data_IF_581141987162
#
_entry.id   IF_581141987162
#
_cell.length_a   1.000
_cell.length_b   1.000
_cell.length_c   1.000
_cell.angle_alpha   90.00
_cell.angle_beta   90.00
_cell.angle_gamma   90.00
#
_symmetry.space_group_name_H-M   'P 1'
#
loop_
_entity.id
_entity.type
_entity.pdbx_description
1 polymer ?
#
# COMPACT_ATOMS: atom_id res chain seq x y z
N UNK A 1 7.83 -32.05 6.01
CA UNK A 1 7.95 -31.09 6.68
C UNK A 1 6.27 -30.01 6.63
N UNK A 2 5.46 -30.16 6.82
CA UNK A 2 4.28 -29.57 6.69
C UNK A 2 4.10 -28.82 6.03
N UNK A 3 3.75 -28.26 4.75
CA UNK A 3 3.37 -26.79 4.18
C UNK A 3 2.16 -25.83 4.34
N UNK A 4 2.13 -25.60 5.81
CA UNK A 4 1.75 -24.57 6.50
C UNK A 4 2.07 -23.47 5.58
N UNK A 5 1.60 -22.60 4.99
CA UNK A 5 1.87 -21.32 4.30
C UNK A 5 2.11 -20.55 5.73
N UNK A 6 3.11 -20.71 5.96
CA UNK A 6 3.70 -19.37 7.26
C UNK A 6 2.52 -18.55 7.39
N UNK A 7 1.60 -18.44 8.81
CA UNK A 7 0.53 -17.71 8.66
C UNK A 7 0.99 -16.03 8.72
N UNK A 8 2.09 -15.88 8.92
CA UNK A 8 3.64 -15.06 9.02
C UNK A 8 3.20 -13.82 7.56
N UNK A 9 3.28 -14.81 6.29
CA UNK A 9 3.35 -14.36 5.26
C UNK A 9 2.09 -13.76 4.75
N UNK A 10 1.01 -14.21 5.51
CA UNK A 10 -0.31 -14.09 5.10
C UNK A 10 -1.07 -12.65 5.53
N UNK A 11 -0.20 -12.74 7.68
CA UNK A 11 -1.39 -11.97 8.00
C UNK A 11 -0.07 -10.17 7.96
N UNK A 12 1.34 -10.43 7.70
CA UNK A 12 1.91 -9.38 7.69
C UNK A 12 1.43 -8.22 6.77
N UNK A 13 1.20 -8.33 5.41
CA UNK A 13 0.98 -7.54 4.61
C UNK A 13 -0.14 -6.86 4.94
N UNK A 14 -1.06 -7.47 5.67
CA UNK A 14 -2.38 -7.14 6.34
C UNK A 14 -2.44 -6.06 7.60
N UNK A 15 -1.42 -6.80 8.58
CA UNK A 15 -1.02 -5.73 9.45
C UNK A 15 -0.49 -4.43 9.37
N UNK A 16 0.72 -4.89 8.10
CA UNK A 16 1.30 -3.66 7.99
C UNK A 16 0.39 -2.48 7.18
N UNK A 17 -0.37 -2.62 6.24
CA UNK A 17 -1.28 -2.29 5.61
C UNK A 17 -2.46 -1.56 6.20
N UNK A 18 -3.07 -2.14 7.66
CA UNK A 18 -3.77 -1.17 8.29
C UNK A 18 -2.85 0.04 8.86
N UNK A 19 -1.94 -0.79 9.17
CA UNK A 19 -0.37 0.02 10.36
C UNK A 19 0.02 1.33 9.33
N UNK A 20 0.08 1.33 8.33
CA UNK A 20 0.40 2.21 6.86
C UNK A 20 -1.27 3.39 6.79
N UNK A 21 -2.04 2.43 6.45
CA UNK A 21 -3.50 3.51 6.19
C UNK A 21 -3.57 4.24 7.52
N UNK A 22 -3.35 4.09 9.13
CA UNK A 22 -3.46 4.71 10.32
C UNK A 22 -2.63 6.03 9.96
N UNK A 23 -1.39 5.28 9.81
CA UNK A 23 -0.50 6.25 9.52
C UNK A 23 -0.91 7.32 8.27
N UNK A 24 -1.21 6.68 7.42
CA UNK A 24 -1.72 8.12 6.73
C UNK A 24 -2.86 8.65 6.73
N UNK A 25 -3.73 8.18 7.59
CA UNK A 25 -4.95 8.92 8.20
C UNK A 25 -4.94 9.93 9.41
N UNK A 26 -3.76 10.25 9.47
CA UNK A 26 -3.18 11.37 10.63
C UNK A 26 -2.68 12.55 9.95
N UNK A 27 -2.47 12.38 8.97
CA UNK A 27 -2.67 13.72 8.17
C UNK A 27 -3.90 14.55 7.28
N UNK A 28 -4.66 13.83 7.86
CA UNK A 28 -5.85 14.52 7.91
C UNK A 28 -5.99 15.28 9.24
N UNK A 29 -5.30 15.03 9.99
CA UNK A 29 -5.48 16.11 11.44
C UNK A 29 -5.20 17.81 11.56
N UNK A 30 -4.60 17.60 10.25
CA UNK A 30 -3.96 19.14 9.82
C UNK A 30 -4.94 20.19 9.21
N UNK A 31 -5.72 19.34 9.71
CA UNK A 31 -7.33 20.22 8.99
C UNK A 31 -7.88 21.28 10.28
N UNK A 32 -7.45 20.69 11.71
CA UNK A 32 -7.85 21.64 12.89
C UNK A 32 -6.99 22.74 12.74
N UNK A 33 -7.53 23.42 12.41
CA UNK A 33 -7.62 25.26 12.32
C UNK A 33 -8.25 26.43 12.86
N UNK A 34 -8.04 27.14 13.77
CA UNK A 34 -8.63 27.94 14.21
C UNK A 34 -9.34 28.56 13.42
N UNK A 35 -10.51 28.97 13.62
CA UNK A 35 -11.25 30.22 13.04
C UNK A 35 -12.25 29.23 12.05
N UNK A 36 -12.58 27.46 12.09
CA UNK A 36 -13.25 26.71 11.55
C UNK A 36 -14.24 26.46 12.64
N UNK A 37 -15.49 25.90 11.50
CA UNK A 37 -16.79 25.76 12.48
C UNK A 37 -16.30 24.31 12.81
N UNK A 38 -17.29 23.18 13.55
CA UNK A 38 -17.38 21.63 13.44
C UNK A 38 -18.23 21.39 12.06
N UNK A 39 -18.77 21.91 11.53
CA UNK A 39 -18.97 21.44 10.07
C UNK A 39 -18.11 21.49 9.00
N UNK A 40 -17.11 22.43 8.96
CA UNK A 40 -16.11 22.59 8.46
C UNK A 40 -15.00 21.41 8.28
N UNK A 41 -14.71 21.46 10.12
CA UNK A 41 -13.40 20.60 10.51
C UNK A 41 -13.86 19.24 9.94
N UNK A 42 -15.62 18.70 10.20
CA UNK A 42 -15.80 17.46 9.61
C UNK A 42 -16.12 17.16 8.41
N UNK A 43 -16.26 18.17 7.57
CA UNK A 43 -15.84 17.87 6.31
C UNK A 43 -14.83 17.76 5.09
N UNK A 44 -13.53 18.33 6.21
CA UNK A 44 -12.58 18.30 5.63
C UNK A 44 -11.70 17.72 6.01
N UNK A 45 -12.00 16.62 7.25
CA UNK A 45 -11.37 15.47 7.66
C UNK A 45 -11.88 14.91 6.62
N UNK A 46 -13.11 14.45 6.35
CA UNK A 46 -13.78 13.73 5.55
C UNK A 46 -13.12 13.34 4.09
N UNK A 47 -13.02 14.57 3.27
CA UNK A 47 -12.25 15.14 2.21
C UNK A 47 -10.81 14.63 2.04
N UNK A 48 -9.59 14.74 3.41
CA UNK A 48 -8.39 14.13 3.54
C UNK A 48 -8.36 13.01 3.55
N UNK A 49 -9.12 12.01 4.03
CA UNK A 49 -9.66 10.72 4.25
C UNK A 49 -9.67 10.09 2.61
N UNK A 50 -10.36 10.58 2.27
CA UNK A 50 -10.73 9.78 1.05
C UNK A 50 -9.79 9.13 0.24
N UNK A 51 -8.39 9.29 0.30
CA UNK A 51 -7.36 8.71 -0.39
C UNK A 51 -7.23 7.55 0.37
N UNK A 52 -7.39 7.62 1.77
CA UNK A 52 -7.01 6.56 2.91
C UNK A 52 -8.28 5.76 2.92
N UNK A 53 -9.48 5.82 2.82
CA UNK A 53 -10.52 5.19 2.47
C UNK A 53 -10.10 4.71 1.47
N UNK A 54 -10.40 4.97 0.22
CA UNK A 54 -9.65 4.03 -0.93
C UNK A 54 -8.82 2.95 -0.64
N UNK A 55 -7.91 3.23 -0.15
CA UNK A 55 -6.56 1.91 0.23
C UNK A 55 -7.75 1.26 1.27
N UNK A 56 -8.75 1.30 2.27
CA UNK A 56 -9.30 0.89 3.29
C UNK A 56 -9.67 -0.21 1.66
N UNK A 57 -10.54 0.50 1.50
CA UNK A 57 -11.28 -0.60 0.49
C UNK A 57 -11.00 -1.80 -0.44
N UNK A 58 -9.36 -1.12 -0.95
CA UNK A 58 -8.15 -2.04 -1.28
C UNK A 58 -8.09 -3.28 -0.43
N UNK A 59 -7.95 -3.06 0.77
CA UNK A 59 -7.26 -3.50 1.87
C UNK A 59 -8.89 -4.61 2.03
N UNK A 60 -9.50 -4.60 2.14
CA UNK A 60 -11.33 -5.17 2.39
C UNK A 60 -11.32 -6.15 0.81
N UNK A 61 -10.96 -5.81 -0.08
CA UNK A 61 -10.80 -6.88 -1.05
C UNK A 61 -10.05 -7.95 -1.73
N UNK A 62 -8.87 -7.53 -0.68
CA UNK A 62 -7.35 -7.72 -1.05
C UNK A 62 -7.33 -9.40 -0.05
N UNK A 63 -8.29 -9.20 0.91
CA UNK A 63 -8.87 -10.68 1.57
C UNK A 63 -9.14 -11.95 0.31
N UNK A 64 -9.71 -11.32 -0.59
CA UNK A 64 -10.30 -12.01 -1.71
C UNK A 64 -8.92 -12.60 -2.56
N UNK A 65 -8.51 -11.33 -3.03
CA UNK A 65 -7.39 -11.30 -4.01
C UNK A 65 -6.13 -10.44 -3.65
N UNK A 66 -4.83 -11.23 -3.15
CA UNK A 66 -3.92 -10.57 -2.55
C UNK A 66 -2.67 -9.80 -3.43
N UNK A 67 -3.56 -10.26 -5.06
CA UNK A 67 -2.83 -9.50 -6.26
C UNK A 67 -2.88 -8.09 -6.31
N UNK A 68 -4.53 -8.42 -6.13
CA UNK A 68 -5.18 -6.67 -5.98
C UNK A 68 -4.52 -5.60 -5.13
N UNK A 69 -4.58 -6.21 -3.74
CA UNK A 69 -3.58 -5.37 -2.82
C UNK A 69 -1.81 -4.93 -3.23
N UNK A 70 -1.46 -5.97 -3.55
CA UNK A 70 -0.17 -5.93 -4.44
C UNK A 70 0.36 -4.81 -5.13
N UNK A 71 -1.07 -5.00 -6.67
CA UNK A 71 -0.53 -3.89 -7.51
C UNK A 71 -1.03 -2.65 -7.06
N UNK A 72 -2.09 -2.77 -6.26
CA UNK A 72 -2.86 -0.92 -6.13
C UNK A 72 -1.64 -0.66 -4.91
N UNK A 73 -1.07 -1.15 -4.17
CA UNK A 73 0.20 -0.18 -3.53
C UNK A 73 1.14 0.20 -3.80
N UNK A 74 1.77 -0.61 -5.05
CA UNK A 74 2.93 -0.37 -5.83
C UNK A 74 2.32 0.94 -6.85
N UNK A 75 1.22 0.97 -7.34
CA UNK A 75 0.90 1.89 -7.95
C UNK A 75 0.30 3.44 -7.31
N UNK A 76 0.21 3.23 -6.34
CA UNK A 76 -0.01 3.98 -4.58
C UNK A 76 0.97 4.85 -4.67
N UNK A 77 2.19 4.25 -4.36
CA UNK A 77 3.35 4.46 -4.36
C UNK A 77 4.46 4.74 -5.46
N UNK A 78 3.97 4.38 -6.46
CA UNK A 78 4.21 5.16 -7.57
C UNK A 78 3.59 6.67 -8.15
N UNK A 79 2.55 6.44 -7.95
CA UNK A 79 1.48 7.90 -8.24
C UNK A 79 2.18 9.15 -7.35
N UNK A 80 2.56 8.54 -5.65
CA UNK A 80 2.93 9.19 -4.83
C UNK A 80 4.55 10.02 -5.67
N UNK A 81 4.88 9.30 -5.87
CA UNK A 81 6.46 9.40 -6.21
C UNK A 81 6.57 10.23 -7.39
N UNK A 82 5.34 9.92 -8.28
CA UNK A 82 5.66 10.94 -9.45
C UNK A 82 4.96 12.37 -9.34
N UNK A 83 3.67 12.52 -8.28
CA UNK A 83 3.42 13.68 -7.82
C UNK A 83 4.54 14.50 -7.43
N UNK A 84 5.21 14.12 -6.37
CA UNK A 84 6.00 14.98 -5.58
C UNK A 84 7.01 14.74 -6.74
N UNK A 85 7.47 14.25 -7.41
CA UNK A 85 8.72 15.06 -8.24
C UNK A 85 8.19 15.84 -9.67
N UNK A 86 6.97 15.46 -9.66
CA UNK A 86 6.37 16.64 -10.90
C UNK A 86 6.64 17.81 -9.95
N UNK A 87 5.88 18.18 -8.94
CA UNK A 87 6.15 19.24 -8.37
C UNK A 87 7.31 19.93 -8.50
N UNK A 88 8.40 18.88 -7.46
CA UNK A 88 9.82 19.86 -7.49
C UNK A 88 10.53 20.45 -9.10
N UNK A 89 9.96 19.73 -9.99
CA UNK A 89 10.73 20.07 -11.18
C UNK A 89 9.86 21.27 -11.58
N UNK A 90 8.73 21.20 -11.61
CA UNK A 90 7.71 22.19 -12.18
C UNK A 90 7.61 23.39 -11.41
N UNK A 91 8.02 23.16 -9.94
CA UNK A 91 8.12 24.50 -9.14
C UNK A 91 9.08 25.48 -9.30
N UNK A 92 9.08 26.56 -9.32
CA UNK A 92 10.18 27.87 -9.14
C UNK A 92 10.58 28.49 -8.18
N UNK A 93 11.11 28.16 -7.20
CA UNK A 93 12.43 28.07 -6.90
C UNK A 93 12.06 26.26 -6.48
N UNK A 94 13.04 25.32 -7.40
CA UNK A 94 13.08 24.33 -6.98
C UNK A 94 13.56 23.84 -5.76
N UNK A 95 12.53 23.63 -4.90
CA UNK A 95 12.52 22.55 -3.31
C UNK A 95 12.55 21.15 -3.65
N UNK A 96 14.22 20.63 -3.47
CA UNK A 96 14.53 19.62 -3.86
C UNK A 96 14.43 18.83 -2.24
N UNK A 97 14.13 19.64 -0.94
CA UNK A 97 14.13 18.38 0.41
C UNK A 97 12.69 18.00 0.46
N UNK A 98 11.83 18.64 -0.72
CA UNK A 98 10.30 17.76 -0.41
C UNK A 98 10.71 16.43 -1.07
N UNK A 99 11.48 16.40 -1.69
CA UNK A 99 11.90 14.86 -2.42
C UNK A 99 12.23 13.99 -1.30
N UNK A 100 12.89 14.21 -0.11
CA UNK A 100 13.02 13.39 1.17
C UNK A 100 11.76 12.64 1.85
N UNK A 101 10.61 13.25 1.62
CA UNK A 101 9.15 12.92 1.38
C UNK A 101 8.77 11.33 0.96
N UNK A 102 9.47 11.10 -0.10
CA UNK A 102 9.21 10.00 -0.84
C UNK A 102 9.35 9.11 -0.28
N UNK A 103 10.75 8.81 0.33
CA UNK A 103 11.01 7.38 0.76
C UNK A 103 9.63 6.75 2.21
N UNK A 104 9.83 7.71 2.59
CA UNK A 104 8.58 8.13 4.35
C UNK A 104 7.06 7.40 3.50
N UNK A 105 6.68 7.47 2.62
CA UNK A 105 4.96 7.36 2.24
C UNK A 105 5.13 6.26 0.78
N UNK A 106 6.08 6.09 -0.10
CA UNK A 106 6.34 5.27 -0.92
C UNK A 106 7.05 4.01 -0.83
N UNK A 107 7.92 4.44 0.44
CA UNK A 107 8.43 3.54 1.32
C UNK A 107 7.64 1.69 1.61
N UNK A 108 6.66 2.66 2.65
CA UNK A 108 6.35 1.52 3.20
C UNK A 108 4.90 1.17 2.08
N UNK A 109 4.45 1.99 1.38
CA UNK A 109 3.52 1.50 0.29
C UNK A 109 4.09 0.42 -1.11
N UNK A 110 5.49 0.70 -1.13
CA UNK A 110 6.30 -0.42 -1.85
C UNK A 110 6.17 -2.10 -1.13
N UNK A 111 6.58 -1.68 -0.02
CA UNK A 111 7.09 -3.00 1.00
C UNK A 111 5.54 -3.55 0.86
N UNK A 112 4.53 -2.88 1.66
CA UNK A 112 3.19 -3.64 1.59
C UNK A 112 2.48 -4.25 0.33
N UNK A 113 3.00 -3.46 -0.71
CA UNK A 113 2.46 -4.20 -2.38
C UNK A 113 3.33 -5.28 -2.51
N UNK A 114 4.97 -5.03 -2.46
CA UNK A 114 5.72 -6.62 -2.29
C UNK A 114 5.31 -7.51 -1.65
N UNK A 115 5.00 -7.25 -0.47
CA UNK A 115 4.63 -8.49 0.50
C UNK A 115 3.51 -9.40 -0.07
N UNK A 116 2.86 -8.74 -0.36
CA UNK A 116 1.05 -8.87 -1.12
C UNK A 116 1.55 -9.95 -2.36
N UNK A 117 2.32 -9.52 -2.74
CA UNK A 117 3.10 -10.57 -4.86
C UNK A 117 3.40 -11.27 -4.03
N UNK A 118 4.16 -11.32 -2.86
CA UNK A 118 4.66 -12.48 -2.75
C UNK A 118 4.22 -13.36 -1.60
N UNK A 119 2.99 -13.26 -1.48
CA UNK A 119 2.32 -14.24 -0.61
C UNK A 119 1.28 -14.63 -1.87
N UNK A 120 1.13 -13.94 -2.55
CA UNK A 120 -0.16 -14.48 -3.89
C UNK A 120 0.66 -15.31 -4.76
N UNK A 121 2.49 -15.64 -4.65
CA UNK A 121 3.08 -15.96 -5.60
C UNK A 121 3.74 -17.34 -5.12
N UNK A 122 3.71 -17.59 -3.98
CA UNK A 122 3.66 -18.41 -2.69
C UNK A 122 2.38 -19.60 -2.80
N UNK A 123 0.88 -18.55 -2.73
CA UNK A 123 0.02 -19.27 -2.79
C UNK A 123 -0.66 -20.39 -4.33
N UNK A 124 0.38 -19.38 -5.68
CA UNK A 124 0.23 -19.98 -6.63
C UNK A 124 0.45 -21.49 -6.71
N UNK A 125 2.31 -21.34 -6.29
CA UNK A 125 3.22 -22.74 -6.36
C UNK A 125 2.55 -23.95 -5.98
N UNK A 126 1.78 -23.55 -4.62
CA UNK A 126 1.08 -24.50 -3.98
C UNK A 126 -0.22 -25.29 -4.38
N UNK A 127 -0.57 -24.38 -5.59
CA UNK A 127 -2.07 -25.13 -6.69
C UNK A 127 -1.75 -25.65 -7.69
N UNK A 128 -0.54 -25.37 -7.97
CA UNK A 128 0.34 -25.81 -9.01
C UNK A 128 1.96 -26.15 -8.72
N UNK A 129 1.80 -27.34 -7.80
CA UNK A 129 3.16 -27.85 -7.63
C UNK A 129 3.36 -28.66 -9.27
N UNK A 130 4.65 -27.71 -9.55
CA UNK A 130 4.64 -28.13 -11.12
C UNK A 130 4.76 -29.97 -11.35
N UNK A 131 4.17 -30.46 -12.16
CA UNK A 131 4.29 -32.02 -12.33
C UNK A 131 5.98 -32.22 -13.08
N UNK A 132 6.26 -32.24 -12.20
CA UNK A 132 7.93 -33.19 -12.13
C UNK A 132 7.61 -34.58 -13.04
N UNK A 133 7.06 -34.69 -13.93
CA UNK A 133 7.03 -36.08 -14.79
C UNK A 133 8.20 -36.79 -13.83
N UNK A 134 8.21 -37.73 -13.28
CA UNK A 134 9.24 -38.41 -13.04
C UNK A 134 10.05 -39.01 -14.74
N UNK A 135 11.13 -38.86 -14.63
CA UNK A 135 12.32 -38.93 -15.46
C UNK A 135 12.03 -40.90 -15.81
N UNK A 136 10.58 -41.27 -17.02
CA UNK A 136 10.66 -42.87 -16.91
C UNK A 136 11.75 -43.11 -17.90
N UNK A 137 12.52 -43.16 -18.02
CA UNK A 137 13.85 -43.66 -19.11
C UNK A 137 15.14 -44.17 -18.44
N UNK A 138 14.95 -45.18 -17.53
CA UNK A 138 15.77 -46.57 -18.67
C UNK A 138 16.98 -46.32 -18.07
#
# INVERSE_FOLDING_TARGET
>A
MENKINKFIYWIPRILSILFILFLAMFSLDVFEEGLSAGQIALGLFMHNIPVLFLLAIIIISWKSEVIGGIVFILAGLFYTCMVTKEVIMSYPHQYSILTWIPTIAGPAFLVGILFLIGWMKKRKLKHPTEILPNQTK
#
